data_IF_165624949940
#
_entry.id   IF_165624949940
#
_cell.length_a   1.000
_cell.length_b   1.000
_cell.length_c   1.000
_cell.angle_alpha   90.00
_cell.angle_beta   90.00
_cell.angle_gamma   90.00
#
_symmetry.space_group_name_H-M   'P 1'
#
loop_
_entity.id
_entity.type
_entity.pdbx_description
1 polymer ?
#
# COMPACT_ATOMS: atom_id res chain seq x y z
N UNK A 1 -0.57 -14.11 3.77
CA UNK A 1 0.46 -13.20 4.10
C UNK A 1 -0.28 -11.75 4.69
N UNK A 2 -0.58 -10.64 5.44
CA UNK A 2 -1.33 -10.08 5.78
C UNK A 2 -0.31 -8.61 6.18
N UNK A 3 -0.75 -7.44 5.82
CA UNK A 3 -0.19 -6.11 5.40
C UNK A 3 -1.16 -5.05 5.25
N UNK A 4 -0.56 -3.51 5.53
CA UNK A 4 -1.12 -2.32 4.79
C UNK A 4 -0.35 -2.04 3.59
N UNK A 5 -1.35 -0.87 3.57
CA UNK A 5 -1.22 0.03 1.65
C UNK A 5 0.05 0.89 2.43
N UNK A 6 -0.11 1.93 3.35
CA UNK A 6 1.61 2.38 3.90
C UNK A 6 1.25 2.59 5.40
N UNK A 7 2.09 3.15 6.28
CA UNK A 7 2.20 3.49 7.59
C UNK A 7 3.14 4.38 7.93
N UNK A 8 2.92 5.24 8.55
CA UNK A 8 3.95 6.39 9.27
C UNK A 8 4.65 5.44 10.41
N UNK A 9 6.32 5.95 10.35
CA UNK A 9 7.19 5.80 11.32
C UNK A 9 7.89 7.11 11.61
N UNK A 10 7.03 7.52 12.72
CA UNK A 10 7.41 9.46 12.71
C UNK A 10 7.12 10.07 11.82
N UNK A 11 7.43 10.95 10.95
CA UNK A 11 7.29 11.80 10.11
C UNK A 11 6.92 11.32 8.64
N UNK A 12 7.77 9.71 8.53
CA UNK A 12 7.96 9.27 7.48
C UNK A 12 7.27 8.34 7.09
N UNK A 13 6.18 8.71 6.13
CA UNK A 13 5.46 7.51 5.25
C UNK A 13 6.00 6.35 4.47
N UNK A 14 5.58 5.07 5.12
CA UNK A 14 6.21 4.05 4.85
C UNK A 14 5.11 3.24 3.58
N UNK A 15 5.91 3.03 2.24
CA UNK A 15 5.30 2.47 1.42
C UNK A 15 4.75 1.07 1.46
N UNK A 16 4.27 -0.24 2.36
CA UNK A 16 4.64 -0.54 3.24
C UNK A 16 4.34 -1.59 1.30
N UNK A 17 3.40 -1.78 1.16
CA UNK A 17 2.59 -2.37 -0.46
C UNK A 17 3.46 -2.66 -1.18
N UNK A 18 4.49 -1.83 -1.67
CA UNK A 18 5.55 -1.84 -2.67
C UNK A 18 6.36 -2.79 -1.90
N UNK A 19 6.95 -2.38 -1.04
CA UNK A 19 8.06 -3.16 -0.45
C UNK A 19 7.52 -5.07 -0.02
N UNK A 20 5.88 -5.26 0.20
CA UNK A 20 5.44 -6.64 0.59
C UNK A 20 5.38 -7.29 -0.77
N UNK A 21 5.17 -6.36 -2.04
CA UNK A 21 5.08 -7.10 -3.45
C UNK A 21 6.69 -7.61 -4.30
N UNK A 22 7.54 -6.67 -3.71
CA UNK A 22 9.44 -7.33 -3.62
C UNK A 22 9.62 -8.30 -3.31
N UNK A 23 8.92 -8.19 -1.51
CA UNK A 23 9.08 -9.41 -1.31
C UNK A 23 8.70 -10.63 -1.49
N UNK A 24 7.17 -10.48 -2.20
CA UNK A 24 6.48 -11.93 -2.82
C UNK A 24 7.21 -12.20 -3.89
N UNK A 25 7.79 -11.16 -4.54
CA UNK A 25 8.47 -11.88 -5.59
C UNK A 25 9.72 -12.79 -5.89
N UNK A 26 10.51 -12.21 -4.55
CA UNK A 26 11.17 -12.56 -4.05
C UNK A 26 11.58 -14.31 -3.76
N UNK A 27 10.01 -14.28 -3.13
CA UNK A 27 9.94 -15.41 -1.90
C UNK A 27 9.48 -16.30 -3.58
N UNK A 28 8.73 -15.89 -4.47
CA UNK A 28 8.87 -16.88 -5.59
C UNK A 28 9.73 -17.50 -6.35
N UNK A 29 10.38 -16.53 -6.39
CA UNK A 29 11.97 -16.72 -7.12
C UNK A 29 12.85 -17.62 -6.42
N UNK A 30 12.39 -17.72 -5.32
CA UNK A 30 12.94 -19.15 -3.94
C UNK A 30 12.30 -20.55 -4.17
N UNK A 31 11.04 -20.04 -4.85
CA UNK A 31 9.91 -21.50 -5.12
C UNK A 31 9.16 -21.48 -3.81
N UNK A 32 8.95 -20.48 -2.68
CA UNK A 32 8.37 -19.72 -1.77
C UNK A 32 7.02 -19.47 -2.19
N UNK A 33 5.85 -19.94 -2.90
CA UNK A 33 4.77 -19.21 -3.21
C UNK A 33 4.14 -18.43 -2.02
N UNK A 34 3.62 -17.47 -2.37
CA UNK A 34 2.54 -16.99 -0.99
C UNK A 34 0.79 -17.11 -2.06
N UNK A 35 0.31 -17.38 -1.58
CA UNK A 35 -0.99 -17.75 -2.04
C UNK A 35 -2.17 -16.66 -1.96
N UNK A 36 -2.04 -16.16 -0.67
CA UNK A 36 -3.02 -14.96 -0.51
C UNK A 36 -2.10 -13.75 0.10
N UNK A 37 -2.43 -12.97 0.12
CA UNK A 37 -1.86 -11.58 0.19
C UNK A 37 -3.13 -10.68 1.13
N UNK A 38 -3.26 -10.55 2.04
CA UNK A 38 -4.43 -9.34 2.24
C UNK A 38 -3.79 -8.27 3.02
N UNK A 39 -3.98 -6.71 2.25
CA UNK A 39 -3.85 -5.67 2.60
C UNK A 39 -4.82 -4.59 3.23
N UNK A 40 -4.74 -4.26 4.00
CA UNK A 40 -5.75 -3.32 4.28
C UNK A 40 -4.96 -1.77 4.19
N UNK A 41 -6.42 -1.34 3.29
CA UNK A 41 -6.09 -0.45 3.03
C UNK A 41 -6.64 0.68 3.47
N UNK A 42 -6.04 2.04 4.21
CA UNK A 42 -6.46 2.71 5.58
C UNK A 42 -6.46 3.88 5.05
N UNK A 43 -5.13 4.32 4.38
CA UNK A 43 -5.03 5.65 3.93
C UNK A 43 -6.22 6.71 2.80
N UNK A 44 -6.64 5.70 2.00
CA UNK A 44 -7.37 6.18 1.12
C UNK A 44 -8.59 6.92 2.01
N UNK A 45 -8.99 5.61 2.72
CA UNK A 45 -10.68 5.73 3.60
C UNK A 45 -10.13 7.07 4.55
N UNK A 46 -8.51 6.83 4.95
CA UNK A 46 -8.74 8.19 5.69
C UNK A 46 -8.86 9.63 5.25
N UNK A 47 -8.37 9.94 3.94
CA UNK A 47 -8.34 10.73 3.30
C UNK A 47 -9.88 10.88 2.78
N UNK A 48 -10.31 9.99 2.40
CA UNK A 48 -12.18 10.46 1.95
C UNK A 48 -12.71 11.13 3.36
N UNK A 49 -12.70 10.39 4.38
CA UNK A 49 -13.05 10.80 6.09
C UNK A 49 -12.34 12.39 6.11
N UNK A 50 -11.77 12.84 5.77
CA UNK A 50 -10.37 14.07 6.47
C UNK A 50 -11.13 15.36 5.27
N UNK A 51 -11.98 14.93 4.60
CA UNK A 51 -11.93 16.19 3.62
C UNK A 51 -13.38 17.36 3.63
N UNK A 52 -12.44 18.14 5.05
CA UNK A 52 -12.54 19.42 4.69
C UNK A 52 -11.61 20.13 4.63
N UNK A 53 -10.89 20.48 3.03
CA UNK A 53 -10.42 21.56 2.36
C UNK A 53 -8.87 21.60 2.67
N UNK A 54 -7.68 21.24 1.90
CA UNK A 54 -7.58 21.89 0.57
C UNK A 54 -6.77 20.82 -0.05
N UNK A 55 -6.51 20.29 -1.20
CA UNK A 55 -6.19 18.66 -1.61
C UNK A 55 -5.18 19.56 -2.36
N UNK A 56 -3.93 18.40 -2.43
CA UNK A 56 -2.95 18.07 -3.57
C UNK A 56 -2.23 16.80 -3.43
N UNK A 57 -2.97 15.67 -3.25
CA UNK A 57 -2.37 14.26 -3.26
C UNK A 57 -3.41 13.39 -3.65
N UNK A 58 -4.63 13.10 -3.62
CA UNK A 58 -5.77 12.38 -3.85
C UNK A 58 -5.37 11.83 -5.29
N UNK A 59 -4.24 11.39 -6.22
CA UNK A 59 -4.18 10.64 -7.58
C UNK A 59 -3.93 9.63 -7.36
N UNK A 60 -5.31 9.19 -7.18
CA UNK A 60 -5.73 7.60 -8.14
C UNK A 60 -5.44 7.84 -9.21
N UNK A 61 -3.89 7.55 -9.90
CA UNK A 61 -4.12 7.19 -11.21
C UNK A 61 -3.90 5.60 -10.89
N UNK A 62 -5.10 4.57 -10.98
CA UNK A 62 -5.03 3.10 -11.29
C UNK A 62 -5.50 3.91 -13.12
N UNK A 63 -4.73 3.70 -13.93
CA UNK A 63 -5.19 3.39 -15.64
C UNK A 63 -4.22 3.81 -16.43
N UNK A 64 -3.58 2.64 -17.26
CA UNK A 64 -2.99 2.36 -18.62
C UNK A 64 -1.50 2.65 -18.42
N UNK A 65 -0.57 1.16 -18.10
CA UNK A 65 -0.40 0.75 -19.05
C UNK A 65 0.18 -0.81 -18.41
#
# INVERSE_FOLDING_TARGET
MITVDYAYRGEKLLKLKAITDQAINRCTSLGHKVESCIVVKHLPRLAASMNCTNGEAAHLEEVAN
#
